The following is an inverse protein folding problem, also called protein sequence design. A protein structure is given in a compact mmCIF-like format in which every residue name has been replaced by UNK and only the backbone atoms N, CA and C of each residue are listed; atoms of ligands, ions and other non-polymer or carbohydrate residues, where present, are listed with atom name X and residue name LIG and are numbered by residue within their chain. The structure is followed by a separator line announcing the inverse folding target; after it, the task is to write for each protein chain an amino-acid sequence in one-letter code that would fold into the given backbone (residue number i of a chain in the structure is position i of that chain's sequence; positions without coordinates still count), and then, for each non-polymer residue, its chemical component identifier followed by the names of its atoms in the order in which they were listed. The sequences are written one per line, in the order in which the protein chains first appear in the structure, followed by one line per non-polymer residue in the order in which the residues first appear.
data_IF_763169937976
#
_entry.id   IF_763169937976
#
_cell.length_a   1.000
_cell.length_b   1.000
_cell.length_c   1.000
_cell.angle_alpha   90.00
_cell.angle_beta   90.00
_cell.angle_gamma   90.00
#
_symmetry.space_group_name_H-M   'P 1'
#
loop_
_entity.id
_entity.type
_entity.pdbx_description
1 polymer ?
#
# COMPACT_ATOMS: atom_id res chain seq x y z
N UNK A 1 -16.05 -3.52 -3.99
CA UNK A 1 -14.91 -4.40 -4.00
C UNK A 1 -14.93 -5.65 -5.39
N UNK A 2 -13.64 -5.10 -5.74
CA UNK A 2 -13.10 -5.55 -7.01
C UNK A 2 -11.75 -6.57 -6.16
N UNK A 3 -12.64 -7.79 -6.21
CA UNK A 3 -11.44 -8.82 -6.24
C UNK A 3 -10.56 -9.18 -7.40
N UNK A 4 -9.36 -8.73 -7.49
CA UNK A 4 -8.27 -8.96 -9.13
C UNK A 4 -8.33 -10.29 -8.56
N UNK A 5 -8.83 -11.24 -9.52
CA UNK A 5 -8.38 -12.52 -9.52
C UNK A 5 -6.82 -12.58 -9.14
N UNK A 6 -6.33 -13.02 -7.99
CA UNK A 6 -4.41 -13.25 -8.48
C UNK A 6 -4.29 -14.23 -9.34
N UNK A 7 -4.67 -15.13 -9.03
CA UNK A 7 -4.93 -16.28 -10.51
C UNK A 7 -4.58 -16.19 -11.81
N UNK A 8 -5.01 -14.70 -11.94
CA UNK A 8 -4.91 -14.36 -13.41
C UNK A 8 -3.30 -13.78 -13.58
N UNK A 9 -2.63 -13.04 -12.54
CA UNK A 9 -1.71 -12.35 -12.75
C UNK A 9 -0.40 -13.12 -12.50
N UNK A 10 0.67 -12.70 -13.25
CA UNK A 10 1.63 -13.66 -13.09
C UNK A 10 2.37 -14.27 -11.89
N UNK A 11 2.95 -14.49 -11.90
CA UNK A 11 4.02 -15.22 -10.96
C UNK A 11 5.26 -13.96 -10.25
N UNK A 12 4.95 -13.51 -8.99
CA UNK A 12 5.95 -12.04 -9.03
C UNK A 12 7.60 -12.61 -9.81
N UNK A 13 7.71 -14.25 -9.42
CA UNK A 13 9.38 -14.82 -9.62
C UNK A 13 9.39 -14.74 -11.67
N UNK A 14 8.26 -14.63 -12.52
CA UNK A 14 8.58 -14.44 -13.71
C UNK A 14 8.15 -13.42 -14.15
N UNK A 15 8.55 -12.31 -13.42
CA UNK A 15 8.39 -11.20 -13.90
C UNK A 15 9.77 -10.47 -14.57
N UNK A 16 9.98 -9.64 -15.52
CA UNK A 16 12.16 -9.02 -15.30
C UNK A 16 12.10 -8.14 -14.29
N UNK A 17 13.25 -8.62 -14.13
CA UNK A 17 13.61 -8.17 -12.96
C UNK A 17 13.72 -6.80 -12.69
N UNK A 18 13.58 -5.70 -13.49
CA UNK A 18 13.50 -4.38 -13.80
C UNK A 18 12.17 -4.06 -13.06
N UNK A 19 10.99 -4.86 -13.60
CA UNK A 19 9.48 -4.23 -13.15
C UNK A 19 9.39 -5.18 -11.77
N UNK A 20 10.31 -6.29 -11.22
CA UNK A 20 9.74 -6.56 -9.98
C UNK A 20 10.63 -5.51 -8.87
N UNK A 21 11.69 -4.79 -9.03
CA UNK A 21 12.15 -4.05 -8.83
C UNK A 21 11.57 -2.72 -7.90
N UNK A 22 10.58 -2.15 -9.28
CA UNK A 22 9.89 -1.11 -9.52
C UNK A 22 8.13 -1.24 -8.39
N UNK A 23 7.81 -2.69 -8.75
CA UNK A 23 6.73 -3.55 -7.71
C UNK A 23 7.52 -3.18 -6.35
N UNK A 24 8.69 -3.66 -5.92
CA UNK A 24 8.95 -3.60 -4.33
C UNK A 24 9.01 -2.59 -3.96
N UNK A 25 9.62 -1.22 -4.67
CA UNK A 25 9.72 0.50 -4.61
C UNK A 25 8.20 0.66 -3.98
N UNK A 26 7.44 0.64 -4.91
CA UNK A 26 5.89 0.97 -4.43
C UNK A 26 5.63 -0.24 -3.66
N UNK A 27 5.78 -1.27 -2.94
CA UNK A 27 5.50 -1.65 -1.92
C UNK A 27 5.64 -1.06 -0.62
N UNK A 28 6.73 -0.66 -1.01
CA UNK A 28 7.79 0.06 0.50
C UNK A 28 7.34 1.51 0.92
N UNK A 29 6.84 2.00 -0.50
CA UNK A 29 6.19 3.20 -0.84
C UNK A 29 4.51 3.21 0.44
N UNK A 30 3.88 2.62 -0.34
CA UNK A 30 2.58 2.05 0.39
C UNK A 30 3.29 1.50 1.47
N UNK A 31 3.86 0.68 2.28
CA UNK A 31 4.04 0.96 3.62
C UNK A 31 4.74 1.99 4.47
N UNK A 32 6.02 2.77 3.77
CA UNK A 32 5.80 3.97 4.70
C UNK A 32 5.22 5.27 4.65
N UNK A 33 3.86 5.10 3.52
CA UNK A 33 2.71 5.75 3.99
C UNK A 33 1.58 5.17 5.10
N UNK A 34 1.36 4.13 4.95
CA UNK A 34 0.47 3.52 6.47
C UNK A 34 1.06 4.14 7.44
N UNK A 35 2.75 4.14 7.52
CA UNK A 35 3.29 4.59 9.13
C UNK A 35 3.69 5.97 8.82
N UNK A 36 3.45 6.64 8.08
CA UNK A 36 3.83 8.34 8.23
C UNK A 36 2.16 8.61 8.33
N UNK A 37 0.44 8.12 7.77
CA UNK A 37 -0.29 8.35 8.34
C UNK A 37 -0.63 7.90 9.78
N UNK A 38 -0.24 6.88 10.22
CA UNK A 38 -0.69 6.19 11.86
C UNK A 38 0.05 7.38 12.66
N UNK A 39 1.53 8.01 12.25
CA UNK A 39 1.90 8.92 13.19
C UNK A 39 1.21 9.94 12.84
N UNK A 40 1.02 10.25 12.00
CA UNK A 40 0.14 11.55 11.82
C UNK A 40 -1.13 11.85 12.87
N UNK A 41 -2.25 10.59 12.84
CA UNK A 41 -2.87 10.18 13.71
C UNK A 41 -2.47 9.91 15.50
N UNK A 42 -1.23 9.76 15.37
CA UNK A 42 -0.92 9.37 16.94
C UNK A 42 -0.71 10.78 17.62
N UNK A 43 -0.32 11.83 16.85
CA UNK A 43 0.40 13.32 17.53
C UNK A 43 -0.88 14.45 16.98
N UNK A 44 -0.74 14.51 16.36
CA UNK A 44 -2.09 15.82 15.20
C UNK A 44 -2.90 15.90 16.21
N UNK A 45 -3.45 16.72 16.71
CA UNK A 45 -4.38 17.31 17.36
C UNK A 45 -5.46 18.39 16.14
N UNK A 46 -5.31 18.87 14.99
CA UNK A 46 -6.14 19.19 14.17
C UNK A 46 -6.97 18.46 13.56
N UNK A 47 -8.07 18.60 13.50
CA UNK A 47 -9.40 17.89 13.19
C UNK A 47 -9.51 17.63 11.67
N UNK A 48 -8.85 18.71 11.00
CA UNK A 48 -8.53 18.95 9.29
C UNK A 48 -7.52 17.84 8.71
N UNK A 49 -6.33 17.89 9.30
CA UNK A 49 -5.52 16.94 9.51
C UNK A 49 -5.63 15.46 9.81
N UNK A 50 -6.78 15.31 11.15
CA UNK A 50 -6.77 13.98 11.53
C UNK A 50 -7.93 13.14 10.28
N UNK A 51 -8.79 13.87 9.83
CA UNK A 51 -9.90 13.15 8.94
C UNK A 51 -8.75 12.97 8.00
N UNK A 52 -8.08 13.81 6.83
CA UNK A 52 -7.05 13.83 5.98
C UNK A 52 -6.38 12.31 6.07
N UNK A 53 -5.65 12.46 7.45
CA UNK A 53 -4.78 11.26 7.78
C UNK A 53 -5.91 10.29 7.73
N UNK A 54 -6.92 9.78 8.02
CA UNK A 54 -7.63 8.86 8.50
C UNK A 54 -8.21 8.23 6.67
N UNK A 55 -8.47 9.29 5.90
CA UNK A 55 -9.19 9.17 4.83
C UNK A 55 -8.07 8.43 3.59
N UNK A 56 -6.55 8.74 3.72
CA UNK A 56 -5.85 8.37 2.58
C UNK A 56 -4.84 6.78 4.06
N UNK A 57 -4.90 6.78 5.04
CA UNK A 57 -4.42 5.50 5.56
C UNK A 57 -5.77 4.58 5.03
N UNK A 58 -6.32 4.29 5.17
CA UNK A 58 -7.74 3.69 4.46
C UNK A 58 -6.92 3.05 3.18
N UNK A 59 -6.77 4.36 2.32
CA UNK A 59 -6.17 3.50 0.60
C UNK A 59 -5.09 3.01 1.11
N UNK A 60 -4.17 3.41 1.09
CA UNK A 60 -2.84 3.07 1.65
C UNK A 60 -2.83 1.31 2.02
N UNK A 61 -3.58 0.97 3.20
CA UNK A 61 -3.44 0.12 3.60
C UNK A 61 -3.88 -1.03 2.42
N UNK A 62 -5.26 -0.14 2.08
CA UNK A 62 -5.98 -1.59 0.54
C UNK A 62 -4.95 -1.70 -0.44
N UNK A 63 -3.71 -0.88 -0.56
CA UNK A 63 -2.93 -0.76 -2.23
C UNK A 63 -2.04 -1.68 -1.02
N UNK A 64 -1.52 -1.73 0.50
CA UNK A 64 -0.52 -2.38 0.20
C UNK A 64 -1.08 -3.87 0.67
N UNK A 65 -2.35 -4.08 1.30
CA UNK A 65 -2.73 -5.43 0.79
C UNK A 65 -2.73 -5.89 -0.14
N UNK A 66 -2.81 -5.15 -1.44
CA UNK A 66 -3.13 -6.10 -2.75
C UNK A 66 -1.48 -6.49 -3.21
N UNK A 67 -0.44 -5.64 -2.78
CA UNK A 67 1.23 -5.76 -2.67
C UNK A 67 1.19 -7.14 -1.94
N UNK A 68 1.21 -7.45 -0.63
CA UNK A 68 0.84 -8.30 0.20
C UNK A 68 0.79 -9.76 -0.10
N UNK A 69 -0.96 -9.66 -0.54
CA UNK A 69 -1.05 -10.62 -1.65
C UNK A 69 -0.89 -11.50 -2.58
N UNK A 70 0.43 -10.52 -3.42
CA UNK A 70 0.81 -10.86 -4.80
C UNK A 70 2.51 -10.77 -4.64
N UNK A 71 2.50 -10.06 -3.94
CA UNK A 71 4.33 -9.53 -4.54
C UNK A 71 4.97 -10.93 -3.67
N UNK A 72 4.40 -11.75 -2.34
CA UNK A 72 4.76 -12.80 -1.37
C UNK A 72 4.99 -14.08 -1.77
#
# INVERSE_FOLDING_TARGET
MHDANLAALPRPSSLPDWLRAELRSDHAGETGAVWLYNGILRWSRNPEVIAFATTHLETERRHLGHFEAWLS
#
